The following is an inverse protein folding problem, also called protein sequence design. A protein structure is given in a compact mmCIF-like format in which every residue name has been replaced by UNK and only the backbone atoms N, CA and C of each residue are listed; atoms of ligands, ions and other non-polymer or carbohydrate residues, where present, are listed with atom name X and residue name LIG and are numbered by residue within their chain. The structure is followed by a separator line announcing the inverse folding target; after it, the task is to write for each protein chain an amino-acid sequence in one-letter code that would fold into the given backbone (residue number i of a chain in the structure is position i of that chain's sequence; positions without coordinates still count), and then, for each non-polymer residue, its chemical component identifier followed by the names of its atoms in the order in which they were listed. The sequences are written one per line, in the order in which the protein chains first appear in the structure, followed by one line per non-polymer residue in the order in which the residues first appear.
data_IF_988069303784
#
_entry.id   IF_988069303784
#
_cell.length_a   1.000
_cell.length_b   1.000
_cell.length_c   1.000
_cell.angle_alpha   90.00
_cell.angle_beta   90.00
_cell.angle_gamma   90.00
#
_symmetry.space_group_name_H-M   'P 1'
#
loop_
_entity.id
_entity.type
_entity.pdbx_description
1 polymer ?
#
# COMPACT_ATOMS: atom_id res chain seq x y z
N UNK A 1 -6.56 -1.03 6.04
CA UNK A 1 -5.75 -0.53 5.60
C UNK A 1 -6.61 -0.34 3.95
N UNK A 2 -6.60 0.78 4.11
CA UNK A 2 -7.29 0.72 1.98
C UNK A 2 -6.37 1.39 1.29
N UNK A 3 -6.17 0.57 0.05
CA UNK A 3 -5.14 0.97 -1.02
C UNK A 3 -5.89 1.34 -2.34
N UNK A 4 -5.29 2.11 -2.77
CA UNK A 4 -5.99 2.17 -4.13
C UNK A 4 -5.16 2.08 -5.44
N UNK A 5 -4.78 1.08 -6.37
CA UNK A 5 -4.11 0.49 -7.09
C UNK A 5 -4.47 0.91 -8.51
N UNK A 6 -3.45 0.76 -9.42
CA UNK A 6 -3.99 0.65 -11.17
C UNK A 6 -3.77 -1.27 -10.66
N UNK A 7 -3.80 -1.67 -11.57
CA UNK A 7 -3.45 -3.25 -12.39
C UNK A 7 -2.58 -3.55 -11.95
N UNK A 8 -0.83 -3.16 -12.13
CA UNK A 8 0.40 -3.48 -12.10
C UNK A 8 0.66 -3.45 -10.50
N UNK A 9 0.20 -2.26 -9.83
CA UNK A 9 0.46 -2.35 -8.52
C UNK A 9 0.03 -3.10 -7.30
N UNK A 10 -1.77 -3.23 -7.84
CA UNK A 10 -2.65 -4.61 -7.43
C UNK A 10 -1.96 -5.57 -7.48
N UNK A 11 -1.52 -6.14 -8.56
CA UNK A 11 -0.87 -7.91 -8.75
C UNK A 11 0.44 -8.08 -7.43
N UNK A 12 1.13 -6.63 -7.59
CA UNK A 12 2.38 -6.86 -6.57
C UNK A 12 1.65 -7.29 -5.29
N UNK A 13 0.89 -6.32 -4.83
CA UNK A 13 0.61 -6.00 -3.55
C UNK A 13 -0.54 -7.85 -3.23
N UNK A 14 -1.39 -8.15 -4.11
CA UNK A 14 -2.11 -9.50 -4.11
C UNK A 14 -1.36 -10.17 -3.93
N UNK A 15 0.12 -10.90 -4.38
CA UNK A 15 1.26 -11.28 -4.50
C UNK A 15 1.97 -11.62 -2.72
N UNK A 16 2.04 -9.92 -2.66
CA UNK A 16 2.83 -9.53 -1.13
C UNK A 16 1.65 -10.25 -0.32
N UNK A 17 0.55 -9.94 0.03
CA UNK A 17 -1.05 -10.14 1.16
C UNK A 17 -1.08 -11.72 1.19
N UNK A 18 -0.92 -12.07 -0.16
CA UNK A 18 -1.03 -13.75 -0.56
C UNK A 18 0.05 -14.37 0.68
N UNK A 19 1.33 -14.29 -0.08
CA UNK A 19 2.46 -14.74 0.35
C UNK A 19 2.61 -14.53 2.09
N UNK A 20 2.13 -13.79 2.88
CA UNK A 20 2.23 -13.22 3.24
C UNK A 20 1.08 -14.41 4.61
N UNK A 21 -0.20 -14.36 3.98
CA UNK A 21 -1.04 -14.74 4.71
C UNK A 21 -1.92 -14.12 5.16
N UNK A 22 -2.16 -12.71 4.51
CA UNK A 22 -3.06 -11.81 4.87
C UNK A 22 -4.47 -11.58 4.44
N UNK A 23 -5.18 -12.00 5.04
CA UNK A 23 -7.04 -11.92 4.49
C UNK A 23 -6.67 -10.40 3.81
N UNK A 24 -7.50 -10.37 2.68
CA UNK A 24 -7.67 -9.03 2.06
C UNK A 24 -9.47 -9.01 1.17
N UNK A 25 -9.75 -7.65 1.10
CA UNK A 25 -10.98 -7.95 -0.02
C UNK A 25 -10.45 -6.98 -1.03
N UNK A 26 -10.54 -7.17 -2.39
CA UNK A 26 -10.78 -6.38 -3.53
C UNK A 26 -11.68 -6.68 -4.06
N UNK A 27 -12.27 -4.72 -4.49
CA UNK A 27 -12.77 -4.20 -5.51
C UNK A 27 -12.91 -3.41 -6.58
N UNK A 28 -13.28 -3.61 -7.37
CA UNK A 28 -12.85 -2.69 -8.90
C UNK A 28 -13.22 -1.54 -8.66
N UNK A 29 -12.73 -0.36 -8.38
CA UNK A 29 -13.18 0.46 -8.72
C UNK A 29 -13.87 1.32 -10.12
N UNK A 30 -14.22 2.39 -10.19
CA UNK A 30 -14.76 3.01 -11.08
C UNK A 30 -13.67 3.38 -11.82
N UNK A 31 -13.60 3.41 -12.79
CA UNK A 31 -12.28 4.04 -13.79
C UNK A 31 -12.40 5.64 -13.57
N UNK A 32 -11.32 5.52 -12.79
CA UNK A 32 -11.01 7.26 -12.72
C UNK A 32 -10.94 8.39 -14.44
N UNK A 33 -11.65 8.69 -14.76
CA UNK A 33 -11.41 9.49 -15.94
C UNK A 33 -10.54 10.89 -15.76
N UNK A 34 -9.30 10.57 -16.00
CA UNK A 34 -8.09 11.72 -16.06
C UNK A 34 -7.09 11.92 -17.17
N UNK A 35 -7.96 13.16 -18.01
CA UNK A 35 -7.77 13.41 -18.90
C UNK A 35 -8.16 12.57 -20.34
N UNK A 36 -7.78 12.39 -21.65
CA UNK A 36 -8.30 10.98 -22.46
C UNK A 36 -7.68 9.58 -22.63
N UNK A 37 -7.37 9.54 -21.32
CA UNK A 37 -7.61 7.90 -20.56
C UNK A 37 -8.41 7.21 -19.63
N UNK A 38 -9.04 6.35 -19.79
CA UNK A 38 -9.84 5.50 -18.91
C UNK A 38 -8.93 4.85 -17.95
N UNK A 39 -8.26 5.16 -16.68
CA UNK A 39 -7.45 4.11 -16.17
C UNK A 39 -8.68 3.22 -14.80
N UNK A 40 -8.28 1.78 -14.97
CA UNK A 40 -8.85 0.73 -13.94
C UNK A 40 -7.65 1.08 -12.63
N UNK A 41 -8.64 1.77 -11.58
CA UNK A 41 -8.50 1.79 -10.11
C UNK A 41 -9.17 0.76 -9.98
N UNK A 42 -8.45 -0.24 -8.91
CA UNK A 42 -8.93 -1.05 -7.67
C UNK A 42 -8.74 -0.37 -6.33
N UNK A 43 -9.51 -1.29 -5.81
CA UNK A 43 -9.48 -0.63 -4.25
C UNK A 43 -9.40 -1.98 -3.65
N UNK A 44 -8.13 -2.03 -2.96
CA UNK A 44 -7.47 -3.62 -1.61
C UNK A 44 -7.71 -2.49 -0.55
N UNK A 45 -8.80 -3.39 0.51
CA UNK A 45 -8.72 -3.54 1.65
C UNK A 45 -8.05 -4.70 2.25
N UNK A 46 -7.07 -4.70 3.59
CA UNK A 46 -6.76 -5.62 4.12
C UNK A 46 -6.51 -5.22 5.47
N UNK A 47 -6.76 -6.38 6.50
CA UNK A 47 -6.81 -6.01 7.89
C UNK A 47 -5.48 -6.03 8.49
N UNK A 48 -4.77 -4.87 8.23
CA UNK A 48 -3.01 -4.76 8.76
C UNK A 48 -3.00 -3.63 9.79
N UNK A 49 -2.53 -3.78 10.53
CA UNK A 49 -1.91 -2.37 12.08
C UNK A 49 -1.47 -1.33 11.28
N UNK A 50 -2.12 -0.48 11.63
CA UNK A 50 -1.19 0.77 11.04
C UNK A 50 -0.33 1.00 11.90
N UNK A 51 1.20 1.15 11.45
CA UNK A 51 2.09 1.87 12.62
C UNK A 51 2.84 3.40 12.45
N UNK A 52 3.95 3.28 13.04
CA UNK A 52 4.32 5.09 13.00
C UNK A 52 5.42 4.75 11.97
N UNK A 53 5.38 5.53 11.25
CA UNK A 53 6.03 5.90 9.47
C UNK A 53 7.43 6.23 10.05
N UNK A 54 8.02 5.07 9.75
CA UNK A 54 9.89 4.98 10.30
C UNK A 54 9.96 6.41 9.52
N UNK A 55 11.06 7.35 10.36
CA UNK A 55 12.10 8.19 10.22
C UNK A 55 12.38 8.47 8.67
N UNK A 56 13.11 7.43 7.89
CA UNK A 56 13.39 7.32 7.05
C UNK A 56 12.23 7.63 6.12
N UNK A 57 11.05 7.40 6.09
CA UNK A 57 10.11 7.38 4.79
C UNK A 57 9.16 8.71 5.33
N UNK A 58 9.57 9.54 7.00
CA UNK A 58 8.84 10.27 7.07
C UNK A 58 9.58 11.83 6.47
N UNK A 59 10.39 11.78 5.29
CA UNK A 59 10.75 12.52 4.36
C UNK A 59 10.35 12.58 3.29
N UNK A 60 9.51 11.83 3.08
CA UNK A 60 8.81 12.16 1.72
C UNK A 60 7.59 13.28 2.40
N UNK A 61 7.66 14.67 1.67
CA UNK A 61 7.12 15.73 1.70
C UNK A 61 5.35 16.10 1.55
N UNK A 62 4.99 14.64 2.08
CA UNK A 62 3.26 14.33 2.40
C UNK A 62 3.26 13.61 3.58
N UNK A 63 2.14 13.51 4.10
CA UNK A 63 1.56 12.76 5.07
C UNK A 63 1.66 11.67 4.82
N UNK A 64 2.51 10.53 5.31
CA UNK A 64 2.23 9.16 4.49
C UNK A 64 1.89 8.18 6.05
N UNK A 65 0.99 7.10 5.46
CA UNK A 65 0.75 5.86 6.35
C UNK A 65 1.12 4.86 6.03
N UNK A 66 1.99 3.78 7.18
CA UNK A 66 2.52 3.21 7.09
C UNK A 66 1.91 1.62 7.98
N UNK A 67 1.87 0.54 7.34
CA UNK A 67 0.95 -0.47 7.32
C UNK A 67 1.88 -1.51 7.87
N UNK A 68 1.99 -2.74 8.66
CA UNK A 68 2.96 -3.50 8.72
C UNK A 68 2.60 -4.72 8.50
N UNK A 69 3.02 -5.60 7.62
CA UNK A 69 3.47 -6.70 7.68
C UNK A 69 3.46 -7.73 8.62
N UNK A 70 3.01 -9.01 8.42
CA UNK A 70 3.19 -10.19 9.11
C UNK A 70 4.49 -10.62 9.51
N UNK A 71 5.20 -10.10 8.35
CA UNK A 71 7.49 -10.83 8.34
C UNK A 71 8.07 -10.04 8.94
N UNK A 72 7.00 -8.58 8.82
CA UNK A 72 7.60 -7.52 9.64
C UNK A 72 8.17 -6.05 8.25
N UNK A 73 7.72 -6.39 7.10
CA UNK A 73 7.40 -5.65 5.86
C UNK A 73 6.40 -4.46 6.16
N UNK A 74 6.73 -3.64 5.57
CA UNK A 74 5.86 -2.01 5.53
C UNK A 74 5.33 -1.65 4.27
N UNK A 75 3.78 -1.39 4.32
CA UNK A 75 3.66 -1.06 3.25
C UNK A 75 3.36 0.52 3.14
N UNK A 76 3.73 1.75 2.48
CA UNK A 76 4.08 3.04 2.90
C UNK A 76 2.66 3.37 1.69
N UNK A 77 1.82 4.25 2.10
CA UNK A 77 0.65 4.63 1.05
C UNK A 77 0.65 5.97 1.60
N UNK A 78 0.23 7.11 0.83
CA UNK A 78 -0.32 8.63 1.10
C UNK A 78 -1.48 8.57 1.92
N UNK A 79 -1.90 9.75 1.83
CA UNK A 79 -2.85 9.96 3.00
C UNK A 79 -4.19 9.28 1.84
N UNK A 80 -4.38 9.65 0.63
CA UNK A 80 -5.34 9.32 0.17
C UNK A 80 -5.78 7.42 -0.30
N UNK A 81 -4.76 6.83 0.42
CA UNK A 81 -4.42 5.72 0.60
C UNK A 81 -4.08 4.88 -1.04
N UNK A 82 -3.23 5.91 -1.98
CA UNK A 82 -2.27 5.33 -2.58
C UNK A 82 -1.39 4.48 -2.09
N UNK A 83 -0.71 3.69 -3.45
CA UNK A 83 0.59 2.86 -3.20
C UNK A 83 2.22 3.54 -3.35
N UNK A 84 2.79 3.93 -1.88
CA UNK A 84 3.90 4.73 -2.65
C UNK A 84 4.94 3.75 -2.79
N UNK A 85 4.96 2.88 -1.84
CA UNK A 85 6.08 1.63 -1.90
C UNK A 85 5.88 1.05 -0.96
N UNK A 86 6.22 -0.80 -1.02
CA UNK A 86 6.54 -1.94 0.08
C UNK A 86 7.51 -1.78 0.16
N UNK A 87 8.30 -1.83 1.66
CA UNK A 87 10.15 -1.98 1.94
C UNK A 87 9.73 -3.02 2.90
N UNK A 88 10.96 -3.25 3.30
CA UNK A 88 11.43 -4.15 4.52
C UNK A 88 12.27 -3.12 5.56
N UNK A 89 11.71 -3.06 6.74
CA UNK A 89 12.23 -1.32 7.22
C UNK A 89 13.69 -2.10 8.08
N UNK A 90 14.75 -1.23 7.98
CA UNK A 90 16.22 -1.07 7.64
C UNK A 90 16.31 -1.96 9.23
N UNK A 91 16.61 -3.48 9.62
CA UNK A 91 17.27 -3.32 10.86
C UNK A 91 18.45 -2.11 11.39
N UNK A 92 17.60 -1.89 12.51
CA UNK A 92 17.83 -1.16 13.07
C UNK A 92 19.51 -1.47 13.58
N UNK A 93 20.56 -0.75 13.45
CA UNK A 93 21.93 -1.06 13.31
C UNK A 93 22.05 -1.05 15.14
N UNK A 94 22.71 -1.47 15.75
CA UNK A 94 22.77 -2.25 17.47
C UNK A 94 23.42 -0.88 18.08
#
# INVERSE_FOLDING_TARGET
MLLYLDQSALKEVEEVLVAEGVTYQKRTGSAREQGSGSWLMFQLEANLPEVQVPREYSQSEGDVRAFRLPSGRLIITDLEGNLEQITVPAPRPA
#
